data_IF_151744072650
#
_entry.id   IF_151744072650
#
_cell.length_a   1.000
_cell.length_b   1.000
_cell.length_c   1.000
_cell.angle_alpha   90.00
_cell.angle_beta   90.00
_cell.angle_gamma   90.00
#
_symmetry.space_group_name_H-M   'P 1'
#
loop_
_entity.id
_entity.type
_entity.pdbx_description
1 polymer ?
#
# COMPACT_ATOMS: atom_id res chain seq x y z
N UNK A 1 11.63 -19.89 -14.29
CA UNK A 1 10.68 -18.61 -14.26
C UNK A 1 11.60 -17.57 -13.63
N UNK A 2 12.34 -16.74 -14.74
CA UNK A 2 13.25 -15.77 -13.58
C UNK A 2 12.85 -14.50 -13.65
N UNK A 3 12.52 -13.77 -12.70
CA UNK A 3 11.80 -12.41 -12.95
C UNK A 3 12.56 -11.12 -12.46
N UNK A 4 13.08 -10.82 -13.71
CA UNK A 4 13.80 -8.83 -13.11
C UNK A 4 12.46 -7.42 -12.35
N UNK A 5 12.42 -7.56 -11.43
CA UNK A 5 11.74 -6.86 -10.67
C UNK A 5 12.56 -5.28 -10.69
N UNK A 6 11.96 -3.91 -11.29
CA UNK A 6 12.33 -2.97 -11.21
C UNK A 6 11.55 -1.30 -10.28
N UNK A 7 11.89 -1.53 -8.92
CA UNK A 7 11.79 -0.15 -8.17
C UNK A 7 12.46 1.14 -7.65
N UNK A 8 11.60 2.12 -7.33
CA UNK A 8 12.62 3.20 -7.04
C UNK A 8 12.10 3.65 -5.07
N UNK A 9 11.96 2.39 -4.66
CA UNK A 9 11.64 2.45 -3.26
C UNK A 9 12.75 1.90 -2.51
N UNK A 10 12.54 1.97 -1.01
CA UNK A 10 13.50 1.13 0.11
C UNK A 10 12.97 0.10 0.16
N UNK A 11 13.28 -1.04 -0.44
CA UNK A 11 12.98 -2.93 -0.17
C UNK A 11 12.87 -3.07 1.40
N UNK A 12 14.40 -2.08 1.86
CA UNK A 12 14.67 -2.91 3.44
C UNK A 12 14.09 -2.10 4.31
N UNK A 13 13.62 -0.67 4.29
CA UNK A 13 13.36 0.26 5.27
C UNK A 13 11.82 0.39 5.37
N UNK A 14 10.93 0.08 4.09
CA UNK A 14 9.82 0.66 3.38
C UNK A 14 9.21 -0.87 3.53
N UNK A 15 7.69 -0.64 3.54
CA UNK A 15 6.83 -1.59 3.87
C UNK A 15 6.33 -2.47 4.94
N UNK A 16 5.52 -3.33 4.58
CA UNK A 16 5.44 -4.08 3.27
C UNK A 16 4.61 -3.47 2.31
N UNK A 17 4.77 -3.24 0.98
CA UNK A 17 4.06 -2.55 0.04
C UNK A 17 3.62 -3.75 -0.77
N UNK A 18 2.73 -3.83 -2.15
CA UNK A 18 2.18 -4.30 -2.93
C UNK A 18 2.82 -5.02 -3.50
N UNK A 19 4.16 -4.77 -3.81
CA UNK A 19 5.22 -5.44 -4.18
C UNK A 19 6.17 -6.06 -3.36
N UNK A 20 6.08 -5.93 -2.35
CA UNK A 20 7.01 -6.75 -1.27
C UNK A 20 5.80 -8.42 -1.31
N UNK A 21 4.56 -8.17 -1.19
CA UNK A 21 3.11 -8.85 -0.54
C UNK A 21 3.55 -10.09 -2.26
N UNK A 22 3.60 -9.03 -3.85
CA UNK A 22 3.66 -9.97 -4.93
C UNK A 22 4.99 -10.39 -4.87
N UNK A 23 6.36 -9.99 -5.16
CA UNK A 23 7.45 -11.09 -5.42
C UNK A 23 7.56 -11.99 -4.19
N UNK A 24 7.45 -11.57 -2.53
CA UNK A 24 7.89 -12.67 -2.03
C UNK A 24 6.65 -14.08 -2.06
N UNK A 25 5.48 -13.36 -2.16
CA UNK A 25 4.78 -14.96 -2.50
C UNK A 25 5.21 -15.41 -4.06
N UNK A 26 5.09 -15.07 -4.75
CA UNK A 26 5.52 -15.61 -6.34
C UNK A 26 7.31 -16.35 -5.66
N UNK A 27 7.93 -15.98 -4.93
CA UNK A 27 8.89 -16.75 -4.41
C UNK A 27 8.75 -17.66 -3.60
N UNK A 28 7.97 -18.61 -3.10
CA UNK A 28 7.68 -19.26 -2.34
C UNK A 28 7.39 -20.33 -3.33
N UNK A 29 6.95 -20.39 -4.77
CA UNK A 29 7.60 -21.51 -5.73
C UNK A 29 8.76 -21.62 -6.03
N UNK A 30 9.60 -22.56 -5.22
CA UNK A 30 11.02 -22.58 -5.97
C UNK A 30 11.62 -22.76 -7.65
N UNK A 31 10.71 -23.01 -8.26
CA UNK A 31 10.94 -22.82 -9.50
C UNK A 31 10.81 -21.32 -10.05
N UNK A 32 10.49 -20.11 -9.41
CA UNK A 32 10.42 -18.79 -9.47
C UNK A 32 11.05 -18.14 -8.71
N UNK A 33 11.98 -17.79 -9.91
CA UNK A 33 13.88 -16.98 -9.42
C UNK A 33 13.32 -15.62 -9.30
N UNK A 34 13.23 -14.67 -7.99
CA UNK A 34 12.96 -13.31 -8.34
C UNK A 34 14.30 -12.73 -7.99
N UNK A 35 14.72 -11.36 -8.57
CA UNK A 35 15.77 -10.51 -8.63
C UNK A 35 15.41 -9.25 -8.30
N UNK A 36 14.88 -8.15 -7.54
CA UNK A 36 14.54 -6.30 -7.57
C UNK A 36 15.98 -5.76 -7.64
N UNK A 37 16.15 -4.90 -8.26
CA UNK A 37 16.65 -3.43 -8.21
C UNK A 37 15.88 -2.60 -8.12
N UNK A 38 16.23 -2.63 -6.78
CA UNK A 38 16.08 -1.49 -5.45
C UNK A 38 16.78 0.27 -5.47
N UNK A 39 16.50 0.92 -4.97
CA UNK A 39 16.80 1.74 -4.50
C UNK A 39 16.85 2.57 -3.11
N UNK A 40 17.59 3.03 -2.06
CA UNK A 40 17.93 3.62 -1.04
C UNK A 40 17.25 5.19 -1.28
N UNK A 41 16.11 5.93 -0.68
CA UNK A 41 15.52 6.84 -1.61
C UNK A 41 15.96 7.61 -0.09
N UNK A 42 15.85 7.71 0.78
CA UNK A 42 15.64 8.26 2.52
C UNK A 42 17.50 8.55 3.10
N UNK A 43 17.98 8.11 2.44
CA UNK A 43 19.64 8.04 2.77
C UNK A 43 20.15 9.13 2.74
N UNK A 44 19.68 10.50 3.78
CA UNK A 44 20.37 11.87 3.35
C UNK A 44 21.92 11.39 3.96
N UNK A 45 22.80 11.11 3.59
CA UNK A 45 24.22 11.45 3.97
C UNK A 45 24.59 10.67 5.26
N UNK A 46 24.50 9.46 5.56
CA UNK A 46 25.10 8.59 6.68
C UNK A 46 26.46 8.06 6.68
N UNK A 47 27.23 8.29 5.67
CA UNK A 47 28.29 7.69 6.06
C UNK A 47 29.36 9.21 5.50
N UNK A 48 30.61 9.12 5.73
CA UNK A 48 31.76 10.09 5.14
C UNK A 48 32.10 9.26 3.84
N UNK A 49 31.69 8.66 3.25
CA UNK A 49 32.20 7.89 1.80
C UNK A 49 31.18 8.64 0.84
N UNK A 50 31.93 9.37 -0.12
CA UNK A 50 31.00 9.79 -1.18
C UNK A 50 30.33 8.74 -2.58
N UNK A 51 30.95 7.76 -1.98
CA UNK A 51 30.66 6.67 -3.19
C UNK A 51 30.08 5.47 -2.09
N UNK A 52 28.77 5.24 -2.49
CA UNK A 52 28.60 4.17 -1.69
C UNK A 52 28.45 2.82 -3.08
N UNK A 53 28.94 1.65 -2.22
CA UNK A 53 29.59 0.51 -3.61
C UNK A 53 28.32 -0.22 -3.50
N UNK A 54 28.11 -0.74 -4.78
CA UNK A 54 27.62 -1.80 -4.61
C UNK A 54 26.66 -3.43 -3.46
N UNK A 55 25.75 -2.98 -3.33
CA UNK A 55 25.37 -4.16 -2.64
C UNK A 55 24.46 -5.13 -2.92
N UNK A 56 24.44 -6.66 -2.46
CA UNK A 56 23.35 -7.64 -2.92
C UNK A 56 22.80 -8.26 -1.21
N UNK A 57 21.34 -8.24 -1.28
CA UNK A 57 20.83 -8.83 -0.34
C UNK A 57 19.71 -9.56 -0.49
N UNK A 58 19.52 -11.12 0.47
CA UNK A 58 18.53 -11.98 0.14
C UNK A 58 17.44 -11.18 1.26
N UNK A 59 16.29 -10.98 0.39
CA UNK A 59 15.14 -10.17 1.50
C UNK A 59 13.99 -11.24 1.17
N UNK A 60 13.56 -11.30 2.41
CA UNK A 60 12.39 -12.12 2.80
C UNK A 60 11.97 -11.84 4.09
N UNK A 61 10.43 -12.43 3.87
CA UNK A 61 9.75 -12.57 5.56
C UNK A 61 9.17 -10.79 6.00
N UNK A 62 8.73 -10.06 4.81
CA UNK A 62 8.48 -8.83 5.16
C UNK A 62 6.84 -8.93 4.83
N UNK A 63 6.49 -9.67 4.13
CA UNK A 63 5.07 -10.00 3.60
C UNK A 63 4.79 -11.18 4.17
N UNK A 64 5.46 -11.78 3.61
CA UNK A 64 4.69 -13.61 3.92
C UNK A 64 6.56 -14.56 4.52
N UNK A 65 6.64 -15.11 5.08
CA UNK A 65 7.22 -15.65 5.96
C UNK A 65 7.67 -17.07 4.83
N UNK A 66 9.12 -17.57 5.27
CA UNK A 66 9.63 -18.46 3.82
C UNK A 66 10.04 -17.96 3.16
N UNK A 67 9.71 -16.45 2.55
CA UNK A 67 10.07 -16.35 0.99
C UNK A 67 11.88 -15.25 0.83
N UNK A 68 11.53 -15.64 -0.41
CA UNK A 68 12.76 -15.23 -0.47
C UNK A 68 13.16 -14.43 -1.98
N UNK A 69 13.39 -13.25 -1.98
CA UNK A 69 14.00 -12.33 -2.81
C UNK A 69 15.52 -12.00 -3.28
N UNK A 70 15.98 -11.81 -3.92
CA UNK A 70 17.40 -11.53 -4.22
C UNK A 70 17.44 -9.82 -4.62
N UNK A 71 17.83 -8.55 -3.93
CA UNK A 71 17.70 -6.99 -3.48
C UNK A 71 19.02 -6.93 -3.87
N UNK A 72 19.18 -6.53 -5.39
CA UNK A 72 20.29 -5.65 -5.46
C UNK A 72 20.55 -3.59 -5.63
N UNK A 73 21.03 -3.30 -5.06
CA UNK A 73 21.08 -1.82 -5.25
C UNK A 73 22.95 -2.00 -5.86
N UNK A 74 22.97 -0.92 -6.43
CA UNK A 74 23.93 -0.24 -7.62
C UNK A 74 24.45 0.56 -7.02
N UNK A 75 26.14 0.86 -7.37
CA UNK A 75 27.12 1.76 -6.41
C UNK A 75 26.17 3.35 -7.00
N UNK A 76 26.22 4.32 -6.08
CA UNK A 76 26.12 5.70 -6.76
C UNK A 76 26.83 6.53 -5.97
N UNK A 77 26.94 8.14 -6.24
CA UNK A 77 27.56 8.78 -5.38
C UNK A 77 26.53 9.90 -4.74
N UNK A 78 26.82 10.43 -3.41
CA UNK A 78 26.14 10.53 -2.26
C UNK A 78 25.88 11.93 -2.39
N UNK A 79 26.12 12.71 -3.75
CA UNK A 79 26.14 13.86 -4.11
C UNK A 79 25.02 14.65 -4.26
N UNK A 80 24.00 15.54 -3.39
CA UNK A 80 23.34 15.87 -3.84
C UNK A 80 22.70 16.56 -5.15
N UNK A 81 21.44 15.91 -6.10
CA UNK A 81 21.30 16.29 -7.19
C UNK A 81 21.82 14.98 -8.30
N UNK A 82 23.38 15.10 -7.92
CA UNK A 82 23.75 13.89 -9.02
C UNK A 82 23.94 12.59 -8.30
N UNK A 83 23.34 12.29 -7.30
CA UNK A 83 22.81 10.93 -6.26
C UNK A 83 22.00 10.33 -7.22
N UNK A 84 20.70 10.70 -7.76
CA UNK A 84 19.77 10.29 -8.61
C UNK A 84 20.64 10.01 -10.10
N UNK A 85 21.21 10.61 -10.37
CA UNK A 85 21.97 10.67 -12.16
C UNK A 85 22.74 9.46 -12.34
N UNK A 86 23.89 9.30 -11.00
CA UNK A 86 24.76 8.30 -10.78
C UNK A 86 23.95 7.20 -10.74
N UNK A 87 23.18 6.91 -9.60
CA UNK A 87 21.89 5.70 -9.76
C UNK A 87 21.66 5.27 -10.99
N UNK A 88 20.84 6.26 -11.55
CA UNK A 88 19.82 5.50 -13.00
C UNK A 88 21.34 4.83 -13.93
N UNK A 89 22.31 5.67 -13.76
CA UNK A 89 23.82 4.91 -14.94
C UNK A 89 23.98 4.10 -14.37
N UNK A 90 24.32 3.46 -13.07
CA UNK A 90 24.72 2.51 -12.31
C UNK A 90 23.55 1.45 -12.62
N UNK A 91 22.28 1.87 -12.60
CA UNK A 91 21.14 0.30 -12.29
C UNK A 91 21.03 0.17 -13.80
N UNK A 92 21.60 0.84 -14.93
CA UNK A 92 21.37 0.35 -16.52
C UNK A 92 22.56 -0.44 -16.14
N UNK A 93 23.71 -0.18 -15.85
CA UNK A 93 24.98 -0.86 -16.11
C UNK A 93 24.89 -2.09 -15.62
N UNK A 94 24.40 -2.45 -14.42
CA UNK A 94 23.68 -3.65 -13.28
C UNK A 94 22.40 -4.23 -13.86
N UNK A 95 21.79 -3.79 -14.42
CA UNK A 95 20.87 -4.17 -15.38
C UNK A 95 21.00 -4.83 -16.79
N UNK A 96 21.58 -4.45 -17.50
CA UNK A 96 22.26 -5.00 -18.36
C UNK A 96 23.24 -6.11 -17.99
N UNK A 97 24.57 -5.76 -17.24
CA UNK A 97 25.09 -7.07 -16.88
C UNK A 97 24.32 -8.02 -16.35
N UNK A 98 23.15 -8.02 -15.94
CA UNK A 98 21.93 -9.07 -15.14
C UNK A 98 21.53 -9.80 -16.06
N UNK A 99 20.66 -8.84 -17.16
CA UNK A 99 19.90 -9.70 -18.25
C UNK A 99 21.21 -10.85 -19.14
N UNK A 100 22.03 -9.71 -19.36
CA UNK A 100 23.39 -10.75 -20.13
C UNK A 100 23.53 -12.21 -19.70
N UNK A 101 23.72 -12.51 -18.31
CA UNK A 101 24.32 -13.56 -17.56
C UNK A 101 23.11 -14.38 -16.86
N UNK A 102 21.82 -13.71 -16.69
CA UNK A 102 20.86 -14.12 -16.34
C UNK A 102 19.35 -15.01 -17.33
N UNK A 103 19.53 -13.92 -18.21
CA UNK A 103 18.14 -14.31 -19.24
C UNK A 103 17.20 -14.48 -18.67
N UNK A 104 16.28 -13.56 -17.63
CA UNK A 104 15.64 -13.02 -17.64
C UNK A 104 14.24 -13.58 -18.13
N UNK A 105 13.38 -14.26 -17.54
CA UNK A 105 12.12 -14.71 -18.87
C UNK A 105 10.62 -13.57 -18.87
N UNK A 106 10.96 -12.51 -17.63
CA UNK A 106 9.88 -11.21 -17.64
C UNK A 106 10.82 -10.06 -17.32
N UNK A 107 10.42 -9.04 -17.07
CA UNK A 107 10.41 -7.63 -16.67
C UNK A 107 9.48 -7.39 -15.87
N UNK A 108 9.52 -6.48 -14.77
CA UNK A 108 8.37 -5.90 -13.95
C UNK A 108 8.78 -5.00 -13.83
N UNK A 109 8.76 -3.32 -14.12
CA UNK A 109 8.67 -1.90 -13.73
C UNK A 109 7.64 -1.73 -12.80
N UNK A 110 7.83 -1.58 -11.77
CA UNK A 110 6.91 -0.15 -10.94
C UNK A 110 7.49 0.64 -10.68
N UNK A 111 8.49 1.42 -11.47
CA UNK A 111 8.89 2.87 -11.28
C UNK A 111 9.19 3.85 -12.58
N UNK A 112 9.48 4.98 -12.58
CA UNK A 112 9.03 6.19 -13.52
C UNK A 112 10.61 5.73 -14.48
N UNK A 113 11.96 6.41 -13.84
CA UNK A 113 13.15 6.60 -14.71
C UNK A 113 13.82 5.06 -14.36
N UNK A 114 14.06 3.89 -13.29
CA UNK A 114 14.29 2.84 -13.32
C UNK A 114 13.72 1.57 -14.82
N UNK A 115 12.14 2.35 -14.46
CA UNK A 115 11.22 1.61 -14.89
C UNK A 115 11.61 1.70 -16.74
N UNK A 116 11.78 2.73 -17.36
CA UNK A 116 12.22 3.60 -18.44
C UNK A 116 13.51 2.09 -18.88
N UNK A 117 14.70 2.35 -18.17
CA UNK A 117 15.62 1.31 -18.44
C UNK A 117 15.50 0.40 -18.83
N UNK A 118 14.98 0.13 -17.62
CA UNK A 118 13.80 -1.60 -17.92
C UNK A 118 13.38 -2.59 -19.37
N UNK A 119 12.32 -1.57 -19.61
CA UNK A 119 11.82 -1.28 -20.75
C UNK A 119 12.76 -1.44 -22.27
N UNK A 120 13.90 -0.16 -21.92
CA UNK A 120 14.25 -0.10 -23.21
C UNK A 120 15.66 -1.84 -23.28
N UNK A 121 16.20 -2.11 -22.04
CA UNK A 121 16.67 -3.15 -22.26
C UNK A 121 15.40 -4.39 -22.55
N UNK A 122 14.57 -4.65 -21.81
CA UNK A 122 13.56 -5.36 -22.11
C UNK A 122 13.44 -5.82 -23.70
N UNK A 123 13.70 -4.35 -24.31
CA UNK A 123 12.91 -4.41 -25.76
C UNK A 123 14.45 -4.48 -26.47
N UNK A 124 15.47 -4.53 -26.44
CA UNK A 124 16.93 -4.57 -26.54
C UNK A 124 17.08 -6.35 -26.74
N UNK A 125 16.48 -6.85 -25.74
CA UNK A 125 16.62 -8.39 -25.57
C UNK A 125 15.54 -9.37 -25.72
N UNK A 126 14.67 -8.24 -26.31
CA UNK A 126 13.01 -9.08 -26.16
C UNK A 126 12.69 -10.43 -25.73
N UNK A 127 13.04 -9.38 -24.12
CA UNK A 127 12.18 -9.89 -22.74
C UNK A 127 10.75 -9.11 -22.41
N UNK A 128 9.48 -10.37 -22.61
CA UNK A 128 8.70 -9.45 -21.93
C UNK A 128 8.49 -8.37 -20.98
N UNK A 129 7.96 -7.17 -21.15
CA UNK A 129 8.08 -6.34 -19.91
C UNK A 129 6.56 -5.85 -19.60
N UNK A 130 5.99 -6.07 -18.44
CA UNK A 130 5.03 -5.45 -17.53
C UNK A 130 4.96 -4.26 -16.79
N UNK A 131 4.61 -3.02 -17.10
CA UNK A 131 4.59 -1.80 -16.10
C UNK A 131 3.83 -2.00 -15.43
N UNK A 132 3.78 -2.09 -14.14
CA UNK A 132 3.00 -2.43 -12.97
C UNK A 132 2.61 -1.05 -12.36
N UNK A 133 1.62 -0.30 -12.37
CA UNK A 133 0.99 0.99 -12.50
C UNK A 133 0.29 1.21 -11.19
N UNK A 134 0.98 1.17 -9.70
CA UNK A 134 0.97 1.36 -8.18
C UNK A 134 -0.37 2.47 -7.87
N UNK A 135 0.36 4.03 -8.26
CA UNK A 135 -0.51 5.07 -8.02
C UNK A 135 -0.30 5.65 -9.17
N UNK A 136 -0.60 6.96 -9.21
CA UNK A 136 -0.61 8.16 -10.29
C UNK A 136 1.13 8.98 -9.97
N UNK A 137 1.64 7.48 -10.16
CA UNK A 137 3.81 8.31 -10.14
C UNK A 137 4.38 8.99 -10.29
N UNK A 138 3.53 10.03 -11.67
CA UNK A 138 4.15 11.20 -11.64
C UNK A 138 3.70 12.71 -10.96
N UNK A 139 2.40 12.39 -9.97
CA UNK A 139 2.35 13.55 -9.34
C UNK A 139 3.09 12.92 -8.49
N UNK A 140 3.85 11.97 -7.23
CA UNK A 140 4.78 11.90 -6.57
C UNK A 140 6.09 12.57 -6.68
N UNK A 141 6.24 12.80 -7.53
CA UNK A 141 7.51 13.91 -7.70
C UNK A 141 7.10 15.02 -7.33
N UNK A 142 8.70 15.19 -6.09
CA UNK A 142 8.12 16.76 -5.37
C UNK A 142 8.30 18.24 -5.88
N UNK A 143 9.08 18.13 -7.52
CA UNK A 143 9.26 19.34 -8.30
C UNK A 143 8.18 19.60 -9.49
N UNK A 144 7.59 20.38 -9.56
CA UNK A 144 6.02 20.44 -10.28
C UNK A 144 6.82 20.59 -11.77
N UNK A 145 7.66 21.24 -12.56
CA UNK A 145 8.27 21.20 -13.78
C UNK A 145 8.52 19.55 -14.08
N UNK A 146 9.00 18.77 -13.31
CA UNK A 146 9.50 17.56 -13.26
C UNK A 146 8.38 16.84 -13.37
N UNK A 147 7.31 16.77 -12.67
CA UNK A 147 6.07 16.62 -12.86
C UNK A 147 5.56 16.40 -14.20
N UNK A 148 5.66 17.16 -14.96
CA UNK A 148 5.39 16.91 -16.43
C UNK A 148 6.25 15.83 -17.66
N UNK A 149 7.61 15.75 -16.77
CA UNK A 149 8.39 14.82 -17.67
C UNK A 149 8.13 13.49 -17.08
N UNK A 150 7.55 13.30 -15.95
CA UNK A 150 7.65 12.12 -15.32
C UNK A 150 6.17 11.77 -16.07
N UNK A 151 5.36 12.35 -16.19
CA UNK A 151 3.95 12.20 -16.73
C UNK A 151 4.29 11.97 -18.69
N UNK A 152 5.12 12.53 -18.78
CA UNK A 152 5.58 11.89 -20.52
C UNK A 152 6.12 10.44 -20.80
N UNK A 153 7.01 10.30 -19.28
CA UNK A 153 7.94 8.91 -19.30
C UNK A 153 6.51 7.71 -18.72
N UNK A 154 5.57 8.29 -17.99
CA UNK A 154 4.65 7.67 -17.65
C UNK A 154 4.12 7.47 -19.03
N UNK A 155 3.31 8.20 -19.62
CA UNK A 155 2.78 7.58 -21.04
C UNK A 155 3.39 7.35 -21.78
N UNK A 156 4.91 6.97 -21.99
CA UNK A 156 5.86 5.99 -22.97
C UNK A 156 5.61 4.79 -22.38
N UNK A 157 6.08 4.67 -21.17
CA UNK A 157 6.06 3.01 -20.63
C UNK A 157 4.13 2.43 -20.45
N UNK A 158 3.18 3.14 -20.76
CA UNK A 158 2.04 2.65 -20.75
C UNK A 158 1.96 2.28 -22.41
N UNK A 159 2.31 2.84 -23.43
CA UNK A 159 2.09 2.61 -24.67
C UNK A 159 3.01 1.83 -25.16
N UNK A 160 4.16 1.49 -24.52
CA UNK A 160 5.66 0.68 -25.09
C UNK A 160 5.97 -0.44 -24.20
N UNK A 161 4.94 -0.70 -22.93
CA UNK A 161 5.31 -2.36 -22.47
C UNK A 161 4.69 -3.02 -23.10
N UNK A 162 4.59 -4.32 -23.52
CA UNK A 162 3.79 -5.27 -23.79
C UNK A 162 2.44 -5.46 -22.64
N UNK A 163 2.69 -5.19 -21.63
CA UNK A 163 0.87 -5.05 -20.98
C UNK A 163 1.29 -4.49 -19.49
N UNK A 164 0.42 -3.56 -19.16
CA UNK A 164 0.22 -2.59 -18.02
C UNK A 164 -1.24 -3.37 -17.00
N UNK A 165 -0.24 -3.21 -15.88
CA UNK A 165 -1.31 -3.78 -14.96
C UNK A 165 -1.65 -2.19 -14.00
N UNK A 166 -2.62 -2.14 -13.60
CA UNK A 166 -3.43 -0.71 -12.45
C UNK A 166 -3.99 -1.73 -11.52
N UNK A 167 -3.99 -1.12 -10.04
CA UNK A 167 -4.51 -1.46 -8.76
C UNK A 167 -5.90 -1.33 -9.07
N UNK A 168 -6.21 -0.44 -9.70
CA UNK A 168 -7.74 0.23 -9.43
C UNK A 168 -8.40 0.44 -10.34
N UNK A 169 -9.75 0.32 -10.44
CA UNK A 169 -9.95 0.87 -11.81
C UNK A 169 -10.20 2.40 -12.23
N UNK A 170 -10.00 2.89 -11.45
CA UNK A 170 -9.63 4.60 -11.78
C UNK A 170 -8.54 4.59 -12.54
N UNK A 171 -7.17 3.81 -12.23
CA UNK A 171 -6.07 3.75 -12.72
C UNK A 171 -6.13 3.49 -14.21
N UNK A 172 -7.11 2.02 -14.42
CA UNK A 172 -7.23 1.57 -15.75
C UNK A 172 -7.72 2.42 -16.43
N UNK A 173 -8.76 3.74 -15.79
CA UNK A 173 -9.17 4.43 -16.71
C UNK A 173 -8.87 5.21 -17.21
N UNK A 174 -7.87 5.66 -16.26
CA UNK A 174 -6.83 6.56 -16.65
C UNK A 174 -5.71 6.33 -17.45
N UNK A 175 -5.00 5.31 -17.52
CA UNK A 175 -4.64 4.83 -18.52
C UNK A 175 -5.16 3.99 -20.08
N UNK A 176 -6.36 3.97 -20.14
CA UNK A 176 -6.88 3.71 -21.45
C UNK A 176 -7.08 5.20 -22.45
N UNK A 177 -7.66 6.12 -21.05
CA UNK A 177 -8.15 7.57 -21.85
C UNK A 177 -6.64 8.03 -22.58
N UNK A 178 -5.61 7.60 -22.46
CA UNK A 178 -4.48 8.05 -22.67
C UNK A 178 -4.06 6.94 -24.10
N UNK A 179 -5.12 6.72 -24.17
CA UNK A 179 -5.07 5.62 -25.90
C UNK A 179 -4.40 4.21 -25.96
N UNK A 180 -3.97 3.66 -24.68
CA UNK A 180 -4.19 2.75 -24.64
C UNK A 180 -4.91 1.16 -24.79
N UNK A 181 -4.38 0.76 -25.68
CA UNK A 181 -5.04 -0.36 -26.08
C UNK A 181 -6.12 -1.12 -24.58
N UNK A 182 -6.99 -1.03 -24.21
CA UNK A 182 -7.73 -1.60 -23.32
C UNK A 182 -7.72 -3.55 -22.98
N UNK A 183 -6.95 -4.45 -24.11
CA UNK A 183 -6.64 -5.39 -23.86
C UNK A 183 -5.60 -5.09 -23.02
N UNK A 184 -4.77 -4.51 -23.04
CA UNK A 184 -3.15 -4.28 -22.79
C UNK A 184 -3.48 -4.19 -21.40
N UNK A 185 -4.64 -3.61 -20.71
CA UNK A 185 -4.59 -3.28 -19.01
C UNK A 185 -5.51 -4.30 -18.29
N UNK A 186 -4.40 -4.95 -17.20
CA UNK A 186 -5.40 -5.66 -16.57
C UNK A 186 -5.54 -4.80 -15.32
N UNK A 187 -6.39 -4.78 -14.65
CA UNK A 187 -6.52 -4.84 -12.98
C UNK A 187 -6.12 -6.24 -12.58
N UNK A 188 -5.21 -5.60 -11.20
CA UNK A 188 -4.97 -6.62 -10.24
C UNK A 188 -4.98 -5.72 -8.98
N UNK A 189 -6.09 -5.89 -8.07
CA UNK A 189 -6.37 -5.15 -7.14
C UNK A 189 -5.18 -5.75 -6.03
N UNK A 190 -5.10 -5.14 -4.89
CA UNK A 190 -4.32 -5.13 -3.41
C UNK A 190 -4.85 -7.02 -3.09
N UNK A 191 -4.35 -7.77 -2.57
CA UNK A 191 -4.44 -8.98 -1.99
C UNK A 191 -4.63 -8.46 -0.45
N UNK A 192 -5.68 -9.31 -0.07
CA UNK A 192 -5.25 -9.30 1.50
C UNK A 192 -4.89 -10.39 2.30
N UNK A 193 -3.96 -11.13 2.87
CA UNK A 193 -3.89 -12.27 4.31
C UNK A 193 -4.95 -12.54 4.87
N UNK A 194 -5.34 -13.21 5.21
CA UNK A 194 -6.54 -13.80 5.96
C UNK A 194 -5.12 -14.75 7.01
N UNK A 195 -4.15 -15.14 6.65
CA UNK A 195 -3.56 -16.03 7.49
C UNK A 195 -2.59 -14.98 8.74
N UNK A 196 -2.90 -13.16 8.29
CA UNK A 196 -2.28 -12.54 9.26
C UNK A 196 -3.71 -11.80 10.02
N UNK A 197 -4.61 -12.55 10.02
CA UNK A 197 -6.05 -12.22 10.65
C UNK A 197 -6.13 -12.83 11.94
N UNK A 198 -5.01 -13.95 12.13
CA UNK A 198 -5.56 -15.04 13.24
C UNK A 198 -5.06 -14.11 14.62
N UNK A 199 -6.11 -13.54 15.82
CA UNK A 199 -5.41 -12.76 16.66
C UNK A 199 -4.52 -13.82 17.88
N UNK A 200 -3.54 -13.67 18.05
CA UNK A 200 -3.17 -14.02 19.72
C UNK A 200 -3.86 -13.67 20.66
N UNK A 201 -4.76 -14.40 21.57
CA UNK A 201 -5.18 -14.07 22.89
C UNK A 201 -4.43 -13.74 23.67
N UNK A 202 -3.56 -14.26 24.16
CA UNK A 202 -2.74 -13.68 25.17
C UNK A 202 -2.07 -12.12 25.17
N UNK A 203 -1.68 -11.60 23.26
CA UNK A 203 -1.31 -10.71 23.41
C UNK A 203 -2.39 -9.23 23.36
N UNK A 204 -3.38 -10.06 22.96
CA UNK A 204 -5.35 -9.12 23.29
C UNK A 204 -4.86 -8.98 24.73
N UNK A 205 -5.05 -10.02 25.35
CA UNK A 205 -5.69 -9.94 26.85
C UNK A 205 -4.59 -8.90 27.25
N UNK A 206 -3.19 -8.99 27.30
CA UNK A 206 -2.40 -8.07 27.84
C UNK A 206 -2.32 -6.23 27.39
N UNK A 207 -3.07 -6.38 26.09
CA UNK A 207 -3.10 -5.08 25.51
C UNK A 207 -4.06 -4.04 25.51
N UNK A 208 -5.29 -4.97 26.36
CA UNK A 208 -6.52 -4.33 26.58
C UNK A 208 -5.91 -3.90 28.14
N UNK A 209 -5.26 -4.43 28.87
CA UNK A 209 -4.58 -3.48 30.27
C UNK A 209 -3.86 -3.35 29.92
N UNK A 210 -3.22 -3.42 29.30
CA UNK A 210 -2.06 -1.78 28.97
C UNK A 210 -2.50 -0.87 28.68
N UNK A 211 -3.63 -0.53 27.70
CA UNK A 211 -4.61 0.43 27.24
C UNK A 211 -5.89 0.74 28.19
N UNK A 212 -5.90 0.46 29.09
CA UNK A 212 -7.30 0.71 29.88
C UNK A 212 -8.39 0.09 28.92
N UNK A 213 -8.58 -0.26 28.83
CA UNK A 213 -9.71 -0.89 27.77
C UNK A 213 -10.68 -2.22 28.16
N UNK A 214 -11.76 -1.79 28.74
CA UNK A 214 -12.75 -3.02 29.42
C UNK A 214 -13.75 -2.82 28.30
N UNK A 215 -14.93 -4.14 28.85
CA UNK A 215 -15.77 -4.67 28.00
C UNK A 215 -17.09 -3.05 27.89
N UNK A 216 -17.03 -2.42 28.88
CA UNK A 216 -17.99 -1.72 28.78
C UNK A 216 -17.55 0.37 27.48
N UNK A 217 -16.31 -0.15 27.14
CA UNK A 217 -15.59 0.83 26.41
C UNK A 217 -16.22 0.26 24.77
N UNK A 218 -16.41 1.37 24.20
CA UNK A 218 -16.72 1.63 22.72
C UNK A 218 -15.56 1.85 21.87
N UNK A 219 -15.01 1.00 21.51
CA UNK A 219 -13.32 1.34 20.55
C UNK A 219 -13.44 1.79 18.96
N UNK A 220 -13.31 3.41 18.85
CA UNK A 220 -13.13 3.60 17.94
C UNK A 220 -11.53 3.23 17.07
N UNK A 221 -11.20 2.92 16.07
CA UNK A 221 -9.99 2.59 15.86
C UNK A 221 -9.48 3.25 14.33
N UNK A 222 -8.49 3.98 14.44
CA UNK A 222 -7.76 4.53 12.64
C UNK A 222 -6.30 3.99 12.70
N UNK A 223 -6.21 3.50 11.76
CA UNK A 223 -4.63 2.75 11.51
C UNK A 223 -4.36 3.79 10.13
N UNK A 224 -2.74 3.86 10.16
CA UNK A 224 -2.03 4.80 8.92
C UNK A 224 -1.17 5.86 8.92
N UNK A 225 -0.77 6.38 7.81
CA UNK A 225 -0.05 7.54 7.97
C UNK A 225 -1.29 8.57 8.47
N UNK A 226 -0.80 9.71 9.37
CA UNK A 226 -1.42 10.66 9.83
C UNK A 226 -1.22 11.90 9.45
N UNK A 227 -2.37 11.94 8.14
CA UNK A 227 -2.06 13.54 7.46
C UNK A 227 -3.75 14.44 8.34
N UNK A 228 -2.98 15.84 7.78
CA UNK A 228 -4.34 16.68 8.03
C UNK A 228 -5.82 16.60 7.66
N UNK A 229 -5.46 15.94 6.46
CA UNK A 229 -6.84 15.50 6.18
C UNK A 229 -7.84 14.42 6.73
N UNK A 230 -7.09 13.87 7.63
CA UNK A 230 -7.63 12.41 8.45
C UNK A 230 -8.79 12.41 9.06
N UNK A 231 -8.87 14.08 9.44
CA UNK A 231 -10.21 14.10 10.32
C UNK A 231 -9.89 13.95 12.08
N UNK A 232 -9.08 13.60 12.22
CA UNK A 232 -9.15 12.93 13.63
C UNK A 232 -8.93 13.89 14.63
N UNK A 233 -8.74 15.20 14.66
CA UNK A 233 -9.07 16.35 15.47
C UNK A 233 -10.25 16.51 15.77
N UNK A 234 -11.24 17.02 14.39
CA UNK A 234 -12.15 16.62 14.44
C UNK A 234 -13.43 16.12 15.60
N UNK A 235 -12.78 14.77 15.72
CA UNK A 235 -13.46 13.58 16.08
C UNK A 235 -13.25 13.68 17.60
N UNK A 236 -12.55 14.59 17.87
CA UNK A 236 -11.68 14.63 19.79
C UNK A 236 -12.58 15.98 19.63
N UNK A 237 -12.53 16.70 19.31
CA UNK A 237 -13.14 17.71 19.66
C UNK A 237 -14.34 17.75 20.15
N UNK A 238 -15.14 16.91 19.27
CA UNK A 238 -16.60 16.90 19.36
C UNK A 238 -16.83 15.95 20.69
N UNK A 239 -16.31 14.49 20.64
CA UNK A 239 -16.94 13.92 21.86
C UNK A 239 -16.08 13.82 23.14
N UNK A 240 -15.15 15.18 23.41
CA UNK A 240 -14.45 15.25 23.95
C UNK A 240 -15.38 15.64 25.64
N UNK A 241 -16.40 16.49 25.31
CA UNK A 241 -17.07 16.72 26.48
C UNK A 241 -18.06 16.11 27.05
N UNK A 242 -18.39 15.00 25.90
CA UNK A 242 -19.45 13.73 26.17
C UNK A 242 -18.81 12.82 26.82
N UNK A 243 -17.43 12.40 26.76
CA UNK A 243 -16.57 11.59 27.50
C UNK A 243 -16.21 12.21 28.69
N UNK A 244 -16.00 13.31 28.65
CA UNK A 244 -15.88 13.77 30.37
C UNK A 244 -16.50 13.97 31.25
N UNK A 245 -17.68 13.72 30.58
CA UNK A 245 -19.09 14.03 31.41
C UNK A 245 -19.68 12.84 31.95
N UNK A 246 -19.13 11.65 31.43
CA UNK A 246 -19.07 9.96 31.33
C UNK A 246 -20.61 9.76 30.92
N UNK A 247 -20.87 10.57 30.12
CA UNK A 247 -21.96 10.48 29.27
C UNK A 247 -22.06 9.39 28.09
N UNK A 248 -20.46 8.86 27.54
CA UNK A 248 -20.51 8.23 26.38
C UNK A 248 -19.10 6.90 27.57
N UNK A 249 -19.03 5.90 26.83
CA UNK A 249 -18.04 5.34 27.41
C UNK A 249 -17.06 4.77 26.21
N UNK A 250 -16.25 5.87 25.76
CA UNK A 250 -15.31 5.71 24.35
C UNK A 250 -13.99 5.79 23.93
N UNK A 251 -13.41 4.78 23.59
CA UNK A 251 -12.14 5.08 23.51
C UNK A 251 -11.59 4.95 22.26
N UNK A 252 -10.56 5.68 22.12
CA UNK A 252 -9.75 6.18 20.37
C UNK A 252 -8.61 5.64 20.16
N UNK A 253 -8.54 4.25 19.24
CA UNK A 253 -7.22 3.76 19.88
C UNK A 253 -6.95 4.25 17.59
N UNK A 254 -5.69 5.03 18.08
CA UNK A 254 -4.91 5.86 16.94
C UNK A 254 -3.13 4.86 16.73
N UNK A 255 -3.65 4.52 15.30
CA UNK A 255 -2.39 3.26 15.45
C UNK A 255 -1.61 4.34 14.03
N UNK A 256 -0.13 4.14 14.19
CA UNK A 256 0.37 5.54 13.13
C UNK A 256 1.22 6.29 13.32
N UNK A 257 2.21 7.13 12.60
CA UNK A 257 2.66 7.88 12.66
C UNK A 257 2.66 8.69 11.34
N UNK A 258 3.16 10.22 11.19
CA UNK A 258 2.96 11.19 10.42
C UNK A 258 3.36 12.70 10.36
N UNK A 259 2.56 13.25 9.54
CA UNK A 259 2.90 14.75 9.63
C UNK A 259 2.15 15.43 10.68
N UNK A 260 1.15 15.39 10.76
CA UNK A 260 0.28 15.48 12.35
C UNK A 260 0.52 14.83 13.65
N UNK A 261 1.58 13.59 13.95
CA UNK A 261 1.97 12.98 15.07
C UNK A 261 2.19 13.95 16.36
N UNK A 262 2.86 14.45 16.23
CA UNK A 262 3.35 15.66 17.41
C UNK A 262 2.44 16.77 17.49
N UNK A 263 2.31 17.01 16.68
CA UNK A 263 0.95 18.29 16.89
C UNK A 263 -0.41 17.62 17.50
N UNK A 264 -0.46 16.71 17.19
CA UNK A 264 -1.74 15.41 17.66
C UNK A 264 -1.84 14.87 18.82
N UNK A 265 -0.33 14.78 19.72
CA UNK A 265 -0.14 14.33 20.41
C UNK A 265 0.30 15.41 21.49
N UNK A 266 0.47 16.68 21.42
CA UNK A 266 0.44 17.40 21.96
C UNK A 266 -1.00 17.94 22.33
N UNK A 267 -2.27 18.44 21.38
CA UNK A 267 -2.92 18.72 21.38
C UNK A 267 -4.18 17.63 22.66
N UNK A 268 -3.92 16.26 22.40
CA UNK A 268 -4.54 15.20 23.78
C UNK A 268 -4.35 15.88 24.72
N UNK A 269 -2.57 15.94 24.75
CA UNK A 269 -2.70 16.17 25.96
C UNK A 269 -2.99 17.41 26.89
N UNK A 270 -2.91 18.63 25.69
CA UNK A 270 -3.32 20.08 26.28
C UNK A 270 -4.71 20.20 27.13
N UNK A 271 -5.74 19.02 26.10
CA UNK A 271 -7.36 19.47 26.57
C UNK A 271 -7.36 18.09 27.69
N UNK A 272 -6.44 17.26 28.29
CA UNK A 272 -6.69 15.94 28.75
C UNK A 272 -7.90 15.06 28.50
N UNK A 273 -6.91 14.35 26.42
CA UNK A 273 -8.47 13.77 26.21
C UNK A 273 -7.87 12.16 26.55
N UNK A 274 -7.80 11.85 27.62
CA UNK A 274 -7.10 10.28 28.03
C UNK A 274 -7.75 8.90 27.55
N UNK A 275 -8.56 9.74 26.91
CA UNK A 275 -9.92 8.52 26.22
C UNK A 275 -9.06 8.04 25.11
N UNK A 276 -8.50 9.11 24.75
CA UNK A 276 -7.48 8.99 22.93
C UNK A 276 -6.11 8.48 23.22
N UNK A 277 -5.70 7.53 22.63
CA UNK A 277 -4.99 6.09 22.54
C UNK A 277 -3.81 6.61 21.33
N UNK A 278 -2.94 7.38 21.66
CA UNK A 278 -2.06 7.68 20.25
C UNK A 278 -0.98 6.47 20.57
N UNK A 279 -0.62 5.53 19.74
CA UNK A 279 0.56 4.59 19.97
C UNK A 279 1.59 4.76 19.19
N UNK A 280 1.96 5.70 18.40
CA UNK A 280 2.63 5.80 17.18
C UNK A 280 2.83 4.31 16.52
N UNK A 281 4.09 4.47 16.09
CA UNK A 281 3.72 2.95 14.91
C UNK A 281 4.33 2.12 15.58
N UNK A 282 3.16 1.20 14.91
CA UNK A 282 3.14 -0.34 15.12
C UNK A 282 3.59 -1.29 14.40
N UNK A 283 4.80 -2.38 14.69
CA UNK A 283 5.03 -3.32 13.75
C UNK A 283 3.93 -4.19 13.08
N UNK A 284 4.04 -4.44 11.78
CA UNK A 284 3.46 -4.68 10.55
C UNK A 284 2.65 -6.00 11.53
N UNK A 285 3.16 -7.23 12.12
CA UNK A 285 2.14 -8.39 12.35
C UNK A 285 1.78 -8.33 14.07
N UNK A 286 1.88 -7.09 14.12
CA UNK A 286 1.55 -6.52 15.68
C UNK A 286 -0.06 -5.98 15.50
N UNK A 287 -0.42 -5.70 14.51
CA UNK A 287 -1.22 -4.51 14.37
C UNK A 287 -2.60 -5.56 14.42
N UNK A 288 -2.58 -6.77 14.03
CA UNK A 288 -3.66 -7.35 13.92
C UNK A 288 -4.47 -7.44 15.79
N UNK A 289 -4.12 -7.36 16.91
CA UNK A 289 -4.28 -7.48 18.09
C UNK A 289 -5.06 -5.84 18.58
N UNK A 290 -4.25 -5.00 17.81
CA UNK A 290 -4.94 -3.68 18.08
C UNK A 290 -6.36 -3.55 17.38
N UNK A 291 -6.37 -4.22 15.74
CA UNK A 291 -7.47 -3.74 15.00
C UNK A 291 -8.39 -4.96 15.53
N UNK A 292 -8.22 -5.69 16.55
CA UNK A 292 -8.97 -6.27 17.33
C UNK A 292 -9.90 -6.00 18.61
N UNK A 293 -9.25 -5.06 18.85
CA UNK A 293 -10.10 -4.47 19.79
C UNK A 293 -11.12 -3.24 19.38
N UNK A 294 -11.56 -3.36 18.22
CA UNK A 294 -12.29 -1.87 17.64
C UNK A 294 -13.43 -2.89 17.50
N UNK A 295 -14.72 -2.15 18.18
CA UNK A 295 -16.31 -1.99 17.51
C UNK A 295 -16.54 -1.24 16.27
N UNK A 296 -15.26 -0.22 16.05
CA UNK A 296 -16.04 0.24 14.75
C UNK A 296 -14.54 1.21 14.30
N UNK A 297 -14.14 0.59 13.07
CA UNK A 297 -12.86 1.12 12.49
C UNK A 297 -13.54 2.52 11.22
N UNK A 298 -12.63 3.20 11.89
CA UNK A 298 -12.59 4.40 10.74
C UNK A 298 -11.57 5.14 9.04
N UNK A 299 -12.25 5.36 8.46
CA UNK A 299 -12.11 5.59 7.59
C UNK A 299 -12.59 7.33 7.05
N UNK A 300 -11.48 8.01 8.00
CA UNK A 300 -12.02 9.07 8.33
C UNK A 300 -11.78 10.41 7.23
N UNK A 301 -10.92 10.35 6.64
CA UNK A 301 -10.39 11.26 5.37
C UNK A 301 -11.44 11.97 4.65
N UNK A 302 -11.39 13.53 4.98
CA UNK A 302 -11.26 14.24 4.62
C UNK A 302 -11.79 14.32 2.71
N UNK A 303 -12.83 14.36 2.05
CA UNK A 303 -12.69 14.42 0.55
C UNK A 303 -11.88 15.38 -0.06
N UNK A 304 -10.69 14.93 -0.83
CA UNK A 304 -9.94 15.96 -1.62
C UNK A 304 -9.80 15.64 -2.92
N UNK A 305 -8.86 16.31 -3.69
CA UNK A 305 -8.21 15.75 -4.90
C UNK A 305 -7.57 14.53 -4.76
N UNK A 306 -6.93 13.71 -3.72
CA UNK A 306 -5.98 12.90 -3.25
C UNK A 306 -6.80 11.82 -2.88
N UNK A 307 -7.49 12.21 -1.83
CA UNK A 307 -8.28 10.82 -1.18
C UNK A 307 -9.28 10.60 -1.70
N UNK A 308 -9.28 10.89 -2.91
CA UNK A 308 -10.68 10.73 -3.61
C UNK A 308 -10.03 9.62 -4.79
N UNK A 309 -9.03 9.04 -4.66
CA UNK A 309 -8.28 8.72 -5.88
C UNK A 309 -7.40 7.33 -5.00
N UNK A 310 -6.99 7.46 -3.61
CA UNK A 310 -6.27 6.45 -3.23
C UNK A 310 -6.70 5.18 -3.12
N UNK A 311 -6.03 3.94 -3.23
CA UNK A 311 -6.41 2.77 -2.98
C UNK A 311 -6.86 2.44 -1.38
N UNK A 312 -8.15 2.09 -1.27
CA UNK A 312 -8.33 2.30 0.34
C UNK A 312 -8.10 0.72 0.81
N UNK A 313 -6.72 0.30 1.35
CA UNK A 313 -6.13 -0.98 1.58
C UNK A 313 -6.40 -1.08 2.89
N UNK A 314 -6.18 -0.29 3.98
CA UNK A 314 -6.64 -0.24 5.34
C UNK A 314 -8.03 -0.54 5.42
N UNK A 315 -9.28 0.05 4.85
CA UNK A 315 -10.69 -0.84 4.42
C UNK A 315 -10.72 -1.98 4.27
N UNK A 316 -10.11 -2.69 3.38
CA UNK A 316 -9.66 -4.26 3.31
C UNK A 316 -9.00 -4.35 4.50
N UNK A 317 -8.21 -4.43 5.16
CA UNK A 317 -7.47 -4.78 6.07
C UNK A 317 -8.77 -4.66 7.27
N UNK A 318 -9.52 -3.81 7.66
CA UNK A 318 -10.05 -3.80 8.39
C UNK A 318 -11.63 -4.77 8.22
N UNK A 319 -12.15 -4.82 7.07
CA UNK A 319 -12.93 -5.99 6.38
C UNK A 319 -12.64 -7.00 7.11
N UNK A 320 -11.16 -7.69 6.72
CA UNK A 320 -10.94 -9.18 6.54
C UNK A 320 -10.62 -9.38 8.03
N UNK A 321 -10.74 -8.44 9.24
CA UNK A 321 -11.00 -8.78 10.26
C UNK A 321 -12.58 -8.72 10.86
N UNK A 322 -13.15 -8.91 10.06
CA UNK A 322 -14.92 -8.77 10.36
C UNK A 322 -15.18 -7.39 11.10
N UNK A 323 -14.27 -6.54 11.13
CA UNK A 323 -14.95 -5.12 11.28
C UNK A 323 -15.58 -4.41 10.77
N UNK A 324 -16.55 -3.53 11.60
CA UNK A 324 -17.62 -3.03 10.53
C UNK A 324 -16.38 -1.57 10.52
N UNK A 325 -16.90 -0.79 8.86
CA UNK A 325 -15.91 0.36 9.09
C UNK A 325 -16.95 1.31 8.74
N UNK A 326 -16.79 2.54 9.00
CA UNK A 326 -17.40 3.82 9.04
C UNK A 326 -16.79 4.64 7.96
N UNK A 327 -17.18 5.26 6.70
CA UNK A 327 -16.11 5.74 6.30
C UNK A 327 -16.58 7.06 5.37
N UNK A 328 -15.76 8.19 5.23
CA UNK A 328 -16.74 9.20 4.67
C UNK A 328 -17.00 8.79 2.89
N UNK A 329 -17.76 9.74 2.28
CA UNK A 329 -18.58 9.17 0.97
C UNK A 329 -16.84 9.48 -0.28
N UNK A 330 -15.87 8.56 -0.02
CA UNK A 330 -14.46 8.83 -0.82
C UNK A 330 -14.82 7.80 -2.54
N UNK A 331 -15.05 8.65 -3.38
CA UNK A 331 -15.13 7.85 -4.77
C UNK A 331 -14.23 6.42 -5.04
N UNK A 332 -12.93 6.82 -4.41
CA UNK A 332 -12.10 5.47 -4.23
C UNK A 332 -12.70 4.19 -3.58
N UNK A 333 -13.28 4.48 -2.66
CA UNK A 333 -13.92 3.29 -1.82
C UNK A 333 -14.95 2.52 -2.28
N UNK A 334 -15.93 3.24 -2.65
CA UNK A 334 -17.07 3.23 -3.36
C UNK A 334 -17.02 2.60 -4.33
N UNK A 335 -16.20 2.89 -5.39
CA UNK A 335 -15.59 2.23 -7.21
C UNK A 335 -14.69 0.92 -6.57
N UNK A 336 -14.39 0.31 -5.07
CA UNK A 336 -13.42 -0.47 -5.36
C UNK A 336 -14.23 -1.78 -4.33
N UNK A 337 -15.09 -1.12 -3.70
CA UNK A 337 -15.80 -2.28 -2.05
C UNK A 337 -17.36 -1.84 -2.54
N UNK A 338 -17.95 -1.00 -3.05
CA UNK A 338 -19.10 -0.86 -3.50
C UNK A 338 -19.81 -0.10 -2.06
N UNK A 339 -21.17 0.14 -2.51
CA UNK A 339 -21.94 0.76 -0.67
C UNK A 339 -22.86 -0.05 -0.33
N UNK A 340 -22.93 -1.22 -0.77
CA UNK A 340 -23.86 -2.28 0.17
C UNK A 340 -22.89 -3.57 0.43
N UNK A 341 -21.39 -3.45 0.48
CA UNK A 341 -20.61 -4.17 1.17
C UNK A 341 -19.68 -4.43 2.44
N UNK A 342 -20.49 -3.76 3.06
CA UNK A 342 -19.99 -3.96 4.65
C UNK A 342 -19.37 -2.64 5.06
N UNK A 343 -19.41 -1.62 4.33
CA UNK A 343 -18.46 -0.05 4.69
C UNK A 343 -19.99 0.71 4.87
N UNK A 344 -20.35 1.28 5.85
CA UNK A 344 -21.24 2.53 6.42
C UNK A 344 -20.45 3.69 5.64
N UNK A 345 -21.41 4.61 4.97
CA UNK A 345 -21.03 5.59 4.50
C UNK A 345 -21.88 6.72 5.22
N UNK A 346 -20.76 7.85 5.44
CA UNK A 346 -21.34 9.14 5.94
C UNK A 346 -21.09 10.61 4.38
N UNK A 347 -21.55 11.04 4.49
CA UNK A 347 -22.00 12.08 3.44
C UNK A 347 -20.33 12.86 3.37
N UNK A 348 -20.18 13.64 4.56
CA UNK A 348 -19.00 14.26 5.10
C UNK A 348 -18.75 14.01 6.34
N UNK A 349 -17.87 14.90 6.65
CA UNK A 349 -17.20 15.15 7.98
C UNK A 349 -18.00 15.20 8.88
N UNK A 350 -18.75 15.99 9.21
CA UNK A 350 -20.04 15.99 10.02
C UNK A 350 -20.66 14.95 10.21
N UNK A 351 -21.32 14.53 9.25
CA UNK A 351 -22.26 13.48 9.33
C UNK A 351 -21.36 11.65 9.65
N UNK A 352 -20.44 12.14 9.36
CA UNK A 352 -19.62 10.99 9.80
C UNK A 352 -19.19 10.76 11.65
N UNK A 353 -19.38 11.66 11.83
CA UNK A 353 -19.17 12.14 13.49
C UNK A 353 -20.32 11.82 14.01
N UNK A 354 -21.29 12.75 13.54
CA UNK A 354 -22.70 12.07 13.79
C UNK A 354 -23.09 10.71 13.97
N UNK A 355 -22.91 10.12 12.64
CA UNK A 355 -23.19 8.56 12.58
C UNK A 355 -21.84 7.72 13.71
N UNK A 356 -21.17 8.07 14.43
CA UNK A 356 -20.53 7.54 15.54
C UNK A 356 -21.38 7.87 16.83
N UNK A 357 -21.84 8.79 17.20
CA UNK A 357 -22.95 8.24 17.79
C UNK A 357 -24.20 7.38 17.90
N UNK A 358 -24.57 7.45 16.51
CA UNK A 358 -25.92 6.45 16.51
C UNK A 358 -25.57 5.42 16.20
N UNK A 359 -23.99 4.74 15.76
CA UNK A 359 -23.52 3.09 15.74
C UNK A 359 -23.15 3.03 17.08
N UNK A 360 -22.86 4.03 17.62
CA UNK A 360 -22.27 3.73 19.64
C UNK A 360 -23.88 2.95 20.31
N UNK A 361 -25.03 3.64 19.98
CA UNK A 361 -26.43 3.00 20.48
C UNK A 361 -26.73 1.73 19.71
N UNK A 362 -26.44 1.60 18.49
CA UNK A 362 -26.60 0.33 17.91
C UNK A 362 -25.11 -0.45 17.90
N UNK A 363 -24.59 -0.81 18.70
CA UNK A 363 -23.09 -1.71 18.73
C UNK A 363 -23.64 -3.11 18.07
N UNK A 364 -24.70 -4.11 18.48
CA UNK A 364 -24.86 -5.12 18.26
C UNK A 364 -25.42 -4.99 16.52
N UNK A 365 -25.67 -4.20 16.18
CA UNK A 365 -25.98 -4.20 14.60
C UNK A 365 -24.52 -4.39 13.92
N UNK A 366 -23.65 -3.86 14.69
CA UNK A 366 -22.72 -3.79 13.93
C UNK A 366 -21.97 -4.68 13.30
N UNK A 367 -21.77 -5.75 14.01
CA UNK A 367 -21.52 -7.45 13.40
C UNK A 367 -21.73 -7.86 12.14
N UNK A 368 -23.11 -7.75 11.85
CA UNK A 368 -23.83 -7.77 10.37
C UNK A 368 -22.34 -7.31 9.54
N UNK A 369 -22.49 -5.72 9.56
CA UNK A 369 -21.28 -4.96 8.58
C UNK A 369 -20.38 -5.55 8.61
N UNK A 370 -19.64 -5.95 9.87
CA UNK A 370 -18.34 -6.44 9.64
C UNK A 370 -18.46 -8.07 8.94
N UNK A 371 -19.15 -8.96 8.80
CA UNK A 371 -19.44 -10.40 8.44
C UNK A 371 -19.20 -10.12 7.04
N UNK A 372 -20.68 -8.66 6.26
CA UNK A 372 -20.59 -8.83 4.48
C UNK A 372 -19.29 -8.31 4.19
N UNK A 373 -18.36 -7.43 5.35
CA UNK A 373 -17.30 -7.17 4.50
C UNK A 373 -16.30 -8.02 4.59
N UNK A 374 -16.09 -8.36 5.53
CA UNK A 374 -15.76 -10.17 5.32
C UNK A 374 -15.50 -10.96 4.53
N UNK A 375 -17.08 -11.52 3.80
CA UNK A 375 -17.51 -12.15 2.89
C UNK A 375 -17.17 -11.86 1.21
N UNK A 376 -16.91 -10.38 0.91
CA UNK A 376 -16.48 -9.35 -0.01
C UNK A 376 -14.96 -10.25 -0.19
N UNK A 377 -14.05 -9.72 1.27
CA UNK A 377 -12.85 -9.85 1.28
C UNK A 377 -12.02 -11.56 0.78
N UNK A 378 -12.95 -12.36 1.44
CA UNK A 378 -13.00 -13.82 0.96
C UNK A 378 -13.34 -14.17 -0.38
N UNK A 379 -14.06 -13.20 -0.54
CA UNK A 379 -14.43 -13.94 -2.31
C UNK A 379 -13.48 -13.27 -2.93
N UNK A 380 -13.08 -11.64 -3.25
CA UNK A 380 -12.60 -11.90 -4.22
C UNK A 380 -10.78 -10.83 -3.91
N UNK A 381 -10.54 -10.66 -2.47
CA UNK A 381 -9.41 -9.55 -2.49
C UNK A 381 -8.05 -10.93 -1.85
N UNK A 382 -8.57 -11.98 -1.66
CA UNK A 382 -7.65 -12.87 -1.17
C UNK A 382 -6.22 -13.06 -2.29
N UNK A 383 -4.97 -13.20 -1.65
CA UNK A 383 -3.71 -13.25 -2.40
C UNK A 383 -3.90 -14.26 -3.13
N UNK A 384 -3.78 -15.80 -2.47
CA UNK A 384 -4.41 -16.36 -3.70
C UNK A 384 -4.95 -16.57 -5.03
N UNK A 385 -6.23 -15.65 -5.23
CA UNK A 385 -6.75 -15.67 -5.96
C UNK A 385 -6.15 -14.03 -7.01
N UNK A 386 -5.34 -13.34 -6.64
CA UNK A 386 -5.19 -12.37 -7.11
C UNK A 386 -3.20 -12.76 -7.87
N UNK A 387 -2.78 -13.55 -7.37
CA UNK A 387 -1.67 -14.18 -7.75
C UNK A 387 -2.26 -15.28 -8.99
N UNK A 388 -3.01 -15.94 -8.76
CA UNK A 388 -2.94 -16.95 -9.47
C UNK A 388 -3.35 -15.75 -11.35
N UNK A 389 -4.40 -14.93 -10.78
CA UNK A 389 -4.60 -13.91 -12.22
C UNK A 389 -3.51 -13.51 -12.60
N UNK A 390 -2.33 -12.52 -11.40
CA UNK A 390 -1.20 -12.47 -12.18
C UNK A 390 -0.59 -13.42 -12.93
N UNK A 391 -0.61 -14.62 -12.35
CA UNK A 391 0.42 -15.63 -12.99
C UNK A 391 0.01 -16.42 -14.40
N UNK A 392 -1.55 -16.48 -14.53
CA UNK A 392 -2.05 -15.98 -15.86
C UNK A 392 -1.78 -14.91 -17.20
N UNK A 393 -2.10 -14.11 -16.33
CA UNK A 393 -1.32 -12.33 -17.39
C UNK A 393 0.59 -12.89 -17.55
N UNK A 394 1.17 -13.43 -16.99
CA UNK A 394 2.89 -13.57 -17.10
C UNK A 394 2.78 -14.65 -18.12
N UNK A 395 2.00 -15.67 -17.95
CA UNK A 395 2.33 -16.89 -18.55
C UNK A 395 1.71 -16.63 -20.04
N UNK A 396 0.20 -16.31 -20.42
CA UNK A 396 0.04 -15.70 -21.27
C UNK A 396 0.84 -14.24 -22.27
N UNK A 397 1.74 -13.57 -21.66
CA UNK A 397 1.84 -12.70 -22.74
C UNK A 397 3.36 -13.16 -22.97
N UNK A 398 3.96 -14.35 -21.99
CA UNK A 398 5.53 -15.08 -22.09
C UNK A 398 5.21 -16.13 -23.10
N UNK A 399 4.06 -16.70 -23.76
CA UNK A 399 3.47 -17.62 -25.10
C UNK A 399 3.62 -16.64 -25.95
N UNK A 400 2.85 -15.88 -26.09
CA UNK A 400 2.60 -14.80 -27.23
C UNK A 400 4.20 -13.49 -27.41
N UNK A 401 4.77 -13.74 -26.84
CA UNK A 401 5.95 -13.06 -26.99
C UNK A 401 6.74 -14.51 -27.84
N UNK A 402 6.79 -15.60 -27.14
CA UNK A 402 7.92 -16.60 -27.91
C UNK A 402 6.80 -16.82 -29.35
N UNK A 403 5.67 -16.65 -29.44
CA UNK A 403 5.28 -17.06 -30.76
C UNK A 403 5.25 -16.15 -31.75
N UNK A 404 4.80 -14.91 -31.31
CA UNK A 404 5.48 -13.82 -32.25
C UNK A 404 6.77 -13.16 -32.20
N UNK A 405 7.94 -13.77 -32.09
CA UNK A 405 9.73 -12.82 -32.05
C UNK A 405 9.03 -11.87 -33.35
N UNK A 406 8.94 -10.34 -32.63
CA UNK A 406 8.35 -9.61 -33.83
C UNK A 406 10.43 -9.39 -34.17
N UNK A 407 10.28 -8.88 -35.61
CA UNK A 407 11.98 -9.01 -35.95
C UNK A 407 12.20 -7.42 -35.67
#
# INVERSE_FOLDING_TARGET
>A
MIILGIQETDWLTRGPHTQHHIFERLSLNPKIKITVFDYDIDKVMKSDSLLIKKTEYLSGNKAVKNSSVRIIRTAHLQIPYIRRISSVISNFFGMLKFIRTTHPDLVIGLSLSNGLIGLFLAKVFRIPYIFYYIDLLHTLVPIGYVQNLAKIISYYLFKKSDHVIAVTNYLKDFIVNQGVDVNKVSILLNGISLENTVVNHDKLTNLKEDLDITEKDFVLFFMGYLYDFAGLKEIIDYYHQDVKLGKIDLKFVIVGDGGIYSSLKKYITEIDANWVILTGRIPFFDITEYMELADLCLMSFKLNKITSQITPVKVMEYMAMQKPVLSNYLPSVISEIGENNGVIFAKNQKDLIEKIGELYSKKAELKEFGKKGYDLIKKDYVWPKILNHLKEIIINLIKQKRRNPKP
#
